data_IF_378372960652
#
_entry.id   IF_378372960652
#
_cell.length_a   1.000
_cell.length_b   1.000
_cell.length_c   1.000
_cell.angle_alpha   90.00
_cell.angle_beta   90.00
_cell.angle_gamma   90.00
#
_symmetry.space_group_name_H-M   'P 1'
#
loop_
_entity.id
_entity.type
_entity.pdbx_description
1 polymer ?
#
# COMPACT_ATOMS: atom_id res chain seq x y z
N UNK A 1 -17.36 -22.88 2.33
CA UNK A 1 -16.51 -21.74 1.30
C UNK A 1 -16.55 -21.15 2.42
N UNK A 2 -15.28 -19.79 2.82
CA UNK A 2 -14.92 -18.72 3.55
C UNK A 2 -13.87 -17.85 2.59
N UNK A 3 -13.82 -16.72 3.30
CA UNK A 3 -12.72 -15.77 2.72
C UNK A 3 -12.15 -15.48 4.16
N UNK A 4 -10.42 -15.77 3.53
CA UNK A 4 -9.42 -14.56 4.40
C UNK A 4 -9.09 -13.72 4.07
N UNK A 5 -9.17 -12.41 5.18
CA UNK A 5 -8.88 -11.30 4.51
C UNK A 5 -7.56 -11.24 5.85
N UNK A 6 -6.19 -11.15 5.45
CA UNK A 6 -5.18 -11.32 6.24
C UNK A 6 -4.42 -9.43 5.57
N UNK A 7 -4.33 -9.31 7.73
CA UNK A 7 -3.28 -7.94 7.05
C UNK A 7 -2.10 -8.44 7.67
N UNK A 8 -0.64 -8.21 7.30
CA UNK A 8 0.49 -8.35 7.38
C UNK A 8 1.07 -6.92 7.75
N UNK A 9 2.07 -7.17 9.05
CA UNK A 9 2.96 -6.03 9.44
C UNK A 9 4.08 -6.52 9.01
N UNK A 10 5.32 -5.54 7.94
CA UNK A 10 6.10 -5.70 7.23
C UNK A 10 7.10 -4.97 7.90
N UNK A 11 7.80 -5.25 8.54
CA UNK A 11 8.98 -4.52 8.92
C UNK A 11 10.16 -4.24 7.29
N UNK A 12 10.52 -2.52 7.27
CA UNK A 12 11.65 -2.43 6.40
C UNK A 12 13.12 -2.24 7.00
N UNK A 13 14.21 -2.83 6.84
CA UNK A 13 15.48 -2.33 7.95
C UNK A 13 15.57 -1.42 6.81
N UNK A 14 16.37 -0.49 7.85
CA UNK A 14 17.30 0.78 6.73
C UNK A 14 16.37 1.94 5.87
N UNK A 15 14.78 1.57 6.15
CA UNK A 15 13.79 2.30 5.11
C UNK A 15 14.08 1.78 3.80
N UNK A 16 14.79 0.86 3.41
CA UNK A 16 14.84 0.20 1.69
C UNK A 16 14.00 -0.45 1.03
N UNK A 17 13.15 -0.38 0.26
CA UNK A 17 12.03 -0.88 -0.27
C UNK A 17 12.79 -1.75 -0.82
N UNK A 18 13.91 -1.83 -1.57
CA UNK A 18 14.41 -2.42 -2.59
C UNK A 18 15.57 -3.84 -1.87
N UNK A 19 14.89 -3.94 -0.95
CA UNK A 19 15.99 -5.37 -0.30
C UNK A 19 14.97 -6.61 -0.71
N UNK A 20 15.80 -6.99 -0.71
CA UNK A 20 14.94 -9.17 -1.18
C UNK A 20 13.98 -9.04 -0.41
N UNK A 21 13.89 -9.25 1.05
CA UNK A 21 13.22 -9.63 1.89
C UNK A 21 11.66 -8.93 1.61
N UNK A 22 11.28 -7.37 1.49
CA UNK A 22 10.25 -6.73 1.04
C UNK A 22 9.66 -7.35 -0.08
N UNK A 23 10.90 -6.95 -1.06
CA UNK A 23 10.56 -7.33 -2.44
C UNK A 23 9.70 -8.67 -2.60
N UNK A 24 10.51 -9.72 -2.25
CA UNK A 24 9.35 -10.83 -2.32
C UNK A 24 8.08 -10.81 -1.63
N UNK A 25 7.88 -10.86 -0.48
CA UNK A 25 6.76 -10.07 0.23
C UNK A 25 5.73 -9.83 -0.72
N UNK A 26 5.96 -8.68 -1.40
CA UNK A 26 5.00 -7.69 -1.76
C UNK A 26 4.13 -8.46 -3.39
N UNK A 27 5.53 -9.11 -4.27
CA UNK A 27 5.00 -10.24 -4.88
C UNK A 27 3.55 -11.09 -4.68
N UNK A 28 3.36 -11.37 -3.49
CA UNK A 28 2.27 -11.92 -2.45
C UNK A 28 0.70 -11.29 -2.03
N UNK A 29 1.12 -10.09 -2.08
CA UNK A 29 0.35 -8.78 -1.59
C UNK A 29 -0.83 -8.23 -2.46
N UNK A 30 -1.66 -8.75 -2.35
CA UNK A 30 -2.92 -7.98 -3.20
C UNK A 30 -3.00 -6.15 -3.11
N UNK A 31 -2.79 -6.01 -1.80
CA UNK A 31 -2.84 -4.19 -2.07
C UNK A 31 -1.33 -4.09 -0.55
N UNK A 32 -0.95 -2.69 -1.11
CA UNK A 32 0.56 -2.41 -0.01
C UNK A 32 -0.20 -0.87 0.74
N UNK A 33 0.45 -0.90 2.25
CA UNK A 33 0.31 0.64 2.40
C UNK A 33 1.64 0.76 3.31
N UNK A 34 1.61 1.40 2.60
CA UNK A 34 3.80 2.26 2.80
C UNK A 34 3.68 2.96 3.87
N UNK A 35 4.33 2.95 5.05
CA UNK A 35 4.19 3.91 6.31
C UNK A 35 5.64 4.76 6.26
N UNK A 36 5.50 6.16 5.86
CA UNK A 36 6.56 6.48 5.49
C UNK A 36 7.02 7.26 6.81
N UNK A 37 8.00 7.44 6.79
CA UNK A 37 8.87 8.53 8.34
C UNK A 37 8.67 10.27 7.76
N UNK A 38 8.71 10.33 6.88
CA UNK A 38 8.59 11.88 6.26
C UNK A 38 7.08 12.29 6.46
N UNK A 39 6.36 11.43 6.05
CA UNK A 39 4.96 11.86 6.29
C UNK A 39 4.75 11.64 7.94
N UNK A 40 5.30 11.18 8.55
CA UNK A 40 5.18 11.37 10.21
C UNK A 40 5.98 12.63 10.84
N UNK A 41 6.75 12.77 9.91
CA UNK A 41 7.48 13.79 10.61
C UNK A 41 7.07 15.61 10.70
N UNK A 42 6.00 15.34 9.73
CA UNK A 42 4.88 16.39 9.24
C UNK A 42 3.77 16.27 10.12
N UNK A 43 3.39 15.60 10.94
CA UNK A 43 2.47 15.28 12.04
C UNK A 43 1.46 14.91 11.20
N UNK A 44 1.24 13.97 10.34
CA UNK A 44 0.22 13.79 9.59
C UNK A 44 0.25 12.10 9.78
N UNK A 45 -1.08 12.00 10.87
CA UNK A 45 -1.51 10.54 11.06
C UNK A 45 -3.09 9.93 10.42
N UNK A 46 -2.70 8.69 9.38
CA UNK A 46 -1.73 7.57 9.67
C UNK A 46 -0.63 8.22 8.98
N UNK A 47 0.68 8.00 8.98
CA UNK A 47 1.75 8.28 7.86
C UNK A 47 1.83 7.62 6.44
N UNK A 48 0.70 7.59 5.88
CA UNK A 48 0.74 6.36 5.00
C UNK A 48 0.91 7.40 3.48
N UNK A 49 1.87 6.54 2.45
CA UNK A 49 2.94 7.90 1.40
C UNK A 49 1.45 7.15 0.61
N UNK A 50 1.09 7.72 -0.10
CA UNK A 50 -0.58 8.19 -1.59
C UNK A 50 0.47 7.51 -2.90
N UNK A 51 1.15 7.50 -2.33
CA UNK A 51 2.19 7.43 -4.04
C UNK A 51 3.20 5.75 -3.97
N UNK A 52 3.48 5.85 -3.04
CA UNK A 52 4.02 4.33 -2.83
C UNK A 52 2.87 2.85 -2.58
N UNK A 53 1.64 3.67 -1.82
CA UNK A 53 0.65 2.57 -1.44
C UNK A 53 0.36 2.05 -2.84
N UNK A 54 -0.05 1.08 -2.96
CA UNK A 54 -0.42 0.10 -4.26
C UNK A 54 -1.65 -0.41 -4.06
N UNK A 55 -2.67 -0.93 -4.72
CA UNK A 55 -3.57 -1.98 -4.57
C UNK A 55 -4.26 -2.28 -6.44
N UNK A 56 -3.98 -3.83 -6.19
CA UNK A 56 -4.82 -4.64 -7.55
C UNK A 56 -6.13 -4.12 -7.65
N UNK A 57 -7.10 -4.14 -6.77
CA UNK A 57 -8.37 -3.71 -7.12
C UNK A 57 -8.25 -2.04 -7.59
N UNK A 58 -7.57 -1.14 -7.61
CA UNK A 58 -7.31 0.07 -8.25
C UNK A 58 -7.83 -0.09 -9.61
N UNK A 59 -8.51 -0.85 -10.19
CA UNK A 59 -9.11 -0.19 -11.63
C UNK A 59 -10.39 0.14 -11.79
N UNK A 60 -10.86 0.36 -12.36
CA UNK A 60 -11.96 1.21 -13.09
C UNK A 60 -13.19 0.34 -13.10
N UNK A 61 -12.38 -1.45 -13.28
CA UNK A 61 -13.03 -2.08 -13.72
C UNK A 61 -14.25 -2.61 -12.63
N UNK A 62 -13.16 -2.65 -11.36
CA UNK A 62 -13.57 -3.27 -9.92
C UNK A 62 -14.52 -2.02 -9.35
N UNK A 63 -13.56 -0.52 -9.37
CA UNK A 63 -14.37 0.58 -8.53
C UNK A 63 -15.52 1.31 -8.99
N UNK A 64 -15.30 1.19 -10.54
CA UNK A 64 -16.31 2.05 -11.18
C UNK A 64 -15.12 3.68 -11.59
N UNK A 65 -15.71 4.26 -12.67
CA UNK A 65 -15.13 5.21 -13.34
C UNK A 65 -15.00 6.45 -12.02
N UNK A 66 -15.82 6.56 -11.00
CA UNK A 66 -16.09 8.32 -10.49
C UNK A 66 -14.56 7.86 -9.19
N UNK A 67 -14.73 6.79 -8.91
CA UNK A 67 -13.76 6.32 -7.65
C UNK A 67 -12.14 6.24 -8.21
N UNK A 68 -12.37 5.83 -9.37
CA UNK A 68 -10.54 5.19 -10.05
C UNK A 68 -10.06 7.16 -10.31
N UNK A 69 -10.92 8.04 -11.12
CA UNK A 69 -10.59 9.26 -11.43
C UNK A 69 -10.32 10.07 -10.33
N UNK A 70 -11.24 9.90 -8.85
CA UNK A 70 -10.96 10.33 -7.89
C UNK A 70 -9.53 9.85 -7.26
N UNK A 71 -9.07 8.89 -7.54
CA UNK A 71 -7.85 8.27 -6.55
C UNK A 71 -6.85 8.91 -7.40
N UNK A 72 -6.71 9.03 -9.10
CA UNK A 72 -5.91 9.36 -9.72
C UNK A 72 -5.49 10.77 -10.38
N UNK A 73 -6.36 11.92 -9.35
CA UNK A 73 -6.49 13.13 -9.41
C UNK A 73 -5.03 13.95 -8.43
#
# INVERSE_FOLDING_TARGET
KGSITSVQAVYVPADDLTDPAPATTFAHLDATTVLSRKIAELGIYPAVDPLDSTSRILTPEILGNEHYACAQR
#
